data_IF_403330987797
#
_entry.id   IF_403330987797
#
_cell.length_a   1.000
_cell.length_b   1.000
_cell.length_c   1.000
_cell.angle_alpha   90.00
_cell.angle_beta   90.00
_cell.angle_gamma   90.00
#
_symmetry.space_group_name_H-M   'P 1'
#
loop_
_entity.id
_entity.type
_entity.pdbx_description
1 polymer ?
#
# COMPACT_ATOMS: atom_id res chain seq x y z
N UNK A 1 -3.36 14.05 6.21
CA UNK A 1 -3.90 13.04 4.95
C UNK A 1 -4.78 13.89 5.00
N UNK A 2 -6.08 14.58 5.47
CA UNK A 2 -7.35 15.27 4.78
C UNK A 2 -7.05 16.38 3.58
N UNK A 3 -5.55 16.51 3.57
CA UNK A 3 -5.06 17.87 2.71
C UNK A 3 -5.49 16.66 0.92
N UNK A 4 -4.65 15.82 1.51
CA UNK A 4 -4.58 14.72 0.10
C UNK A 4 -5.98 14.55 -0.45
N UNK A 5 -6.87 14.44 0.35
CA UNK A 5 -8.44 13.85 -0.19
C UNK A 5 -9.16 15.16 -0.77
N UNK A 6 -8.77 16.38 -0.48
CA UNK A 6 -8.87 17.74 -0.72
C UNK A 6 -8.76 18.14 -2.12
N UNK A 7 -7.71 17.69 -2.59
CA UNK A 7 -7.02 17.84 -3.88
C UNK A 7 -7.77 17.05 -4.71
N UNK A 8 -7.59 17.74 -6.56
CA UNK A 8 -8.11 17.30 -7.67
C UNK A 8 -7.41 16.18 -8.21
N UNK A 9 -6.25 15.97 -7.75
CA UNK A 9 -5.76 14.66 -8.03
C UNK A 9 -5.57 13.46 -7.94
N UNK A 10 -6.57 13.55 -6.39
CA UNK A 10 -6.80 12.29 -5.76
C UNK A 10 -8.55 11.98 -5.68
N UNK A 11 -8.82 10.74 -5.90
CA UNK A 11 -10.10 10.24 -5.30
C UNK A 11 -10.10 9.62 -3.84
N UNK A 12 -10.91 9.76 -3.09
CA UNK A 12 -11.36 9.60 -1.86
C UNK A 12 -11.99 8.91 -2.21
N UNK A 13 -12.19 7.66 -1.32
CA UNK A 13 -13.47 6.99 -0.89
C UNK A 13 -14.06 7.28 0.95
N UNK A 14 -14.68 6.69 1.30
CA UNK A 14 -15.45 6.50 2.48
C UNK A 14 -14.84 5.63 3.34
N UNK A 15 -14.51 6.68 4.73
CA UNK A 15 -13.78 6.08 5.75
C UNK A 15 -13.91 4.65 5.99
N UNK A 16 -12.91 3.82 6.46
CA UNK A 16 -13.31 2.44 6.87
C UNK A 16 -13.35 2.40 8.60
N UNK A 17 -14.80 1.83 8.80
CA UNK A 17 -15.09 1.72 10.62
C UNK A 17 -13.82 1.10 11.17
N UNK A 18 -13.78 1.05 12.26
CA UNK A 18 -12.79 0.66 13.25
C UNK A 18 -13.35 -0.84 13.07
N UNK A 19 -14.44 -1.65 13.33
CA UNK A 19 -14.81 -3.10 13.13
C UNK A 19 -14.43 -3.23 11.58
N UNK A 20 -14.32 -3.19 10.73
CA UNK A 20 -13.63 -3.41 9.64
C UNK A 20 -12.24 -3.80 9.70
N UNK A 21 -11.46 -2.51 10.13
CA UNK A 21 -9.67 -2.30 10.63
C UNK A 21 -9.69 -3.62 11.04
N UNK A 22 -9.94 -3.83 12.58
CA UNK A 22 -9.79 -4.97 13.34
C UNK A 22 -10.40 -6.43 12.34
N UNK A 23 -11.59 -6.33 12.26
CA UNK A 23 -11.18 -7.69 10.93
C UNK A 23 -10.16 -7.90 10.25
N UNK A 24 -9.50 -6.82 9.38
CA UNK A 24 -8.89 -7.06 8.65
C UNK A 24 -7.40 -7.99 9.21
N UNK A 25 -6.70 -7.15 10.39
CA UNK A 25 -6.06 -7.27 11.43
C UNK A 25 -5.79 -8.51 11.83
N UNK A 26 -7.36 -9.54 11.86
CA UNK A 26 -7.71 -10.38 12.48
C UNK A 26 -7.02 -11.13 11.38
N UNK A 27 -8.07 -10.76 9.89
CA UNK A 27 -7.78 -11.79 8.91
C UNK A 27 -5.67 -11.75 8.19
N UNK A 28 -5.69 -10.98 8.57
CA UNK A 28 -4.07 -10.68 7.85
C UNK A 28 -3.10 -11.27 9.43
N UNK A 29 -3.68 -11.29 10.70
CA UNK A 29 -2.76 -12.35 11.82
C UNK A 29 -1.75 -11.47 11.95
N UNK A 30 -1.86 -10.14 11.68
CA UNK A 30 -1.15 -8.95 12.29
C UNK A 30 -1.02 -7.61 12.23
N UNK A 31 -1.22 -7.01 13.19
CA UNK A 31 -1.52 -5.44 13.35
C UNK A 31 -1.15 -4.60 12.13
N UNK A 32 -1.86 -3.40 11.26
CA UNK A 32 -1.68 -2.77 10.53
C UNK A 32 -0.75 -1.53 10.90
N UNK A 33 0.38 -1.00 10.09
CA UNK A 33 1.11 -0.12 10.19
C UNK A 33 0.32 1.30 10.85
N UNK A 34 0.63 1.66 11.86
CA UNK A 34 0.19 2.70 12.36
C UNK A 34 -0.14 3.81 11.48
N UNK A 35 0.71 4.28 10.43
CA UNK A 35 0.27 5.07 9.22
C UNK A 35 -0.66 4.87 8.55
N UNK A 36 -0.95 3.67 8.08
CA UNK A 36 -2.16 3.03 7.04
C UNK A 36 -2.93 2.93 7.94
N UNK A 37 -3.25 2.75 9.22
CA UNK A 37 -4.56 2.55 10.19
C UNK A 37 -4.93 3.97 9.81
N UNK A 38 -3.89 5.19 9.79
CA UNK A 38 -4.65 6.19 10.31
C UNK A 38 -5.33 6.41 8.85
N UNK A 39 -4.86 6.19 7.51
CA UNK A 39 -5.42 6.94 6.33
C UNK A 39 -6.50 6.18 6.12
N UNK A 40 -6.63 4.97 6.51
CA UNK A 40 -8.21 4.24 6.02
C UNK A 40 -9.13 4.81 7.24
N UNK A 41 -9.13 4.98 8.02
CA UNK A 41 -9.70 5.66 8.98
C UNK A 41 -10.31 7.16 8.32
N UNK A 42 -9.86 7.61 7.18
CA UNK A 42 -9.92 8.62 6.42
C UNK A 42 -10.77 8.50 5.36
N UNK A 43 -10.30 7.45 4.50
CA UNK A 43 -10.51 6.87 3.04
C UNK A 43 -10.34 5.40 3.08
N UNK A 44 -11.18 4.12 2.38
CA UNK A 44 -11.08 3.35 2.35
C UNK A 44 -10.09 3.27 0.84
N UNK A 45 -8.92 3.92 0.87
CA UNK A 45 -8.05 4.27 -0.71
C UNK A 45 -7.81 5.01 -1.07
N UNK A 46 -6.97 5.06 -1.77
CA UNK A 46 -7.03 6.46 -2.91
C UNK A 46 -6.81 6.25 -4.27
N UNK A 47 -6.73 6.15 -5.13
CA UNK A 47 -7.06 6.78 -6.30
C UNK A 47 -6.76 7.95 -7.17
N UNK A 48 -5.83 7.75 -8.54
CA UNK A 48 -4.88 8.96 -8.70
C UNK A 48 -5.81 9.82 -10.02
N UNK A 49 -5.66 10.63 -10.44
CA UNK A 49 -6.26 11.07 -11.51
C UNK A 49 -6.68 9.88 -12.57
N UNK A 50 -6.13 9.01 -12.93
CA UNK A 50 -6.34 7.94 -13.72
C UNK A 50 -6.82 6.84 -13.35
N UNK A 51 -7.42 6.64 -12.22
CA UNK A 51 -8.34 5.76 -11.57
C UNK A 51 -6.60 4.90 -11.03
N UNK A 52 -5.28 4.83 -10.93
CA UNK A 52 -4.75 3.74 -10.41
C UNK A 52 -5.04 3.80 -8.91
N UNK A 53 -5.21 3.02 -8.17
CA UNK A 53 -5.58 2.79 -7.09
C UNK A 53 -3.85 2.82 -6.10
N UNK A 54 -3.33 4.26 -5.97
CA UNK A 54 -2.33 4.24 -5.47
C UNK A 54 -2.01 3.87 -3.45
N UNK A 55 -3.36 3.61 -3.27
CA UNK A 55 -3.84 2.82 -1.98
C UNK A 55 -4.98 2.31 -2.35
N UNK A 56 -4.23 0.83 -1.91
CA UNK A 56 -5.95 -0.27 -2.38
C UNK A 56 -6.99 0.03 -1.41
N UNK A 57 -8.19 -0.22 -1.27
CA UNK A 57 -8.98 -0.59 -0.64
C UNK A 57 -8.68 -1.73 0.36
N UNK A 58 -9.42 -1.37 1.59
CA UNK A 58 -8.85 -2.68 2.64
C UNK A 58 -9.39 -3.69 2.46
N UNK A 59 -10.14 -3.93 1.67
CA UNK A 59 -10.30 -5.61 0.97
C UNK A 59 -9.40 -5.89 0.02
N UNK A 60 -8.83 -5.51 -0.73
CA UNK A 60 -7.50 -6.03 -1.66
C UNK A 60 -6.47 -5.57 -0.93
N UNK A 61 -6.32 -5.25 -0.17
CA UNK A 61 -4.81 -5.45 0.88
C UNK A 61 -4.98 -6.34 1.72
N UNK A 62 -6.22 -7.04 2.27
CA UNK A 62 -6.14 -8.42 2.70
C UNK A 62 -6.05 -9.01 1.82
N UNK A 63 -6.77 -9.33 0.80
CA UNK A 63 -6.56 -10.71 -0.43
C UNK A 63 -4.91 -10.36 -1.09
N UNK A 64 -4.46 -9.48 -1.11
CA UNK A 64 -3.43 -9.37 -1.83
C UNK A 64 -2.26 -10.10 -0.98
N UNK A 65 -1.68 -9.26 0.43
CA UNK A 65 -1.32 -10.10 0.93
C UNK A 65 -1.24 -11.23 1.67
N UNK A 66 -2.74 -12.08 1.99
CA UNK A 66 -2.72 -13.17 1.76
C UNK A 66 -2.51 -13.91 0.92
N UNK A 67 -2.10 -13.97 -0.50
CA UNK A 67 -1.87 -14.58 -1.40
C UNK A 67 -0.28 -14.45 -1.59
N UNK A 68 0.45 -13.17 -1.39
CA UNK A 68 2.05 -13.17 -1.39
C UNK A 68 2.42 -13.70 -0.22
N UNK A 69 1.94 -13.54 1.04
CA UNK A 69 2.47 -14.83 1.78
C UNK A 69 2.17 -15.77 1.91
N UNK A 70 0.95 -16.60 1.42
CA UNK A 70 1.00 -17.77 1.36
C UNK A 70 0.94 -18.34 -0.20
N UNK A 71 1.57 -17.63 -0.73
CA UNK A 71 1.76 -18.26 -2.29
C UNK A 71 2.62 -19.18 -2.35
N UNK A 72 2.30 -20.76 -2.52
CA UNK A 72 3.10 -21.74 -2.87
C UNK A 72 3.68 -21.04 -4.62
N UNK A 73 2.33 -20.34 -5.40
CA UNK A 73 2.92 -20.02 -6.75
C UNK A 73 4.33 -19.00 -6.88
N UNK A 74 4.59 -18.56 -5.58
CA UNK A 74 5.89 -17.33 -5.85
C UNK A 74 6.83 -18.62 -5.16
N UNK A 75 6.81 -19.49 -4.51
CA UNK A 75 7.62 -20.28 -3.86
C UNK A 75 9.29 -19.82 -4.59
N UNK A 76 10.09 -20.24 -4.14
CA UNK A 76 11.35 -20.18 -5.45
C UNK A 76 11.56 -19.20 -6.18
N UNK A 77 10.73 -18.56 -6.64
CA UNK A 77 10.72 -17.13 -7.75
C UNK A 77 11.18 -16.29 -6.75
N UNK A 78 10.50 -15.87 -6.13
CA UNK A 78 10.79 -14.17 -5.47
C UNK A 78 11.55 -14.91 -4.00
N UNK A 79 11.89 -13.32 -3.54
CA UNK A 79 12.33 -13.24 -1.91
C UNK A 79 11.27 -13.66 -0.72
N UNK A 80 11.24 -14.24 0.32
CA UNK A 80 9.78 -13.76 1.00
C UNK A 80 9.41 -12.75 0.92
N UNK A 81 8.15 -12.80 1.22
CA UNK A 81 7.17 -11.34 1.67
C UNK A 81 6.80 -11.09 2.50
N UNK A 82 6.95 -12.09 3.49
CA UNK A 82 6.34 -12.20 4.80
C UNK A 82 6.76 -10.63 5.83
N UNK A 83 7.96 -10.07 5.61
CA UNK A 83 7.95 -8.97 5.85
C UNK A 83 7.97 -7.51 5.60
N UNK A 84 6.81 -7.75 4.66
CA UNK A 84 6.60 -6.62 3.98
C UNK A 84 4.60 -6.47 3.73
N UNK A 85 4.14 -5.20 3.90
CA UNK A 85 2.98 -4.92 3.63
C UNK A 85 2.78 -4.48 2.61
N UNK A 86 1.74 -4.79 1.39
CA UNK A 86 1.78 -4.68 0.32
C UNK A 86 -0.02 -3.64 0.51
N UNK A 87 -0.08 -2.29 -0.25
CA UNK A 87 -0.84 -1.49 0.24
C UNK A 87 -1.54 -0.12 -1.19
N UNK A 88 -0.39 -0.48 -2.18
CA UNK A 88 -0.82 -0.26 -3.73
C UNK A 88 -0.11 -0.69 -4.67
N UNK A 89 -0.62 -0.20 -6.03
CA UNK A 89 0.07 -0.16 -7.09
C UNK A 89 0.42 0.97 -7.99
N UNK A 90 1.38 0.59 -8.86
CA UNK A 90 1.47 1.79 -10.03
C UNK A 90 0.50 1.79 -11.22
N UNK A 91 -0.14 0.63 -11.50
CA UNK A 91 -0.69 0.44 -12.33
C UNK A 91 -0.24 -0.47 -13.68
N UNK A 92 1.34 -0.93 -13.39
CA UNK A 92 1.91 -1.61 -13.91
C UNK A 92 2.71 -2.87 -14.06
N UNK A 93 1.58 -3.40 -12.75
CA UNK A 93 2.75 -4.33 -11.71
C UNK A 93 3.45 -4.15 -11.10
N UNK A 94 4.07 -3.05 -10.41
CA UNK A 94 4.50 -2.46 -9.55
C UNK A 94 4.13 -2.26 -8.47
N UNK A 95 4.49 -2.84 -6.82
CA UNK A 95 3.81 -2.58 -5.75
C UNK A 95 4.68 -1.75 -5.04
N UNK A 96 3.89 -1.32 -3.91
CA UNK A 96 4.42 -0.58 -2.80
C UNK A 96 3.60 -1.60 -1.62
N UNK A 97 5.41 -1.18 -0.50
CA UNK A 97 4.78 -1.72 0.71
C UNK A 97 5.69 -0.87 1.39
N UNK A 98 4.99 -1.45 3.12
CA UNK A 98 5.33 -0.92 4.47
C UNK A 98 6.27 -2.19 4.57
N UNK A 99 7.25 -1.89 5.51
CA UNK A 99 7.70 -3.19 6.20
C UNK A 99 7.30 -3.20 7.76
N UNK A 100 6.75 -4.67 8.27
CA UNK A 100 5.89 -4.79 9.14
C UNK A 100 6.87 -4.80 10.66
N UNK A 101 7.65 -5.24 10.54
CA UNK A 101 8.55 -5.63 11.44
C UNK A 101 9.23 -4.80 12.32
N UNK A 102 9.75 -3.52 11.64
CA UNK A 102 10.76 -2.67 11.94
C UNK A 102 10.32 -1.16 12.86
N UNK A 103 8.68 -1.42 13.08
CA UNK A 103 8.77 0.00 13.56
C UNK A 103 8.64 1.45 12.60
N UNK A 104 9.45 1.20 11.53
CA UNK A 104 10.29 2.17 10.65
C UNK A 104 8.73 2.39 9.64
N UNK A 105 8.30 3.53 9.24
CA UNK A 105 7.60 4.08 8.11
C UNK A 105 7.68 4.26 6.59
N UNK A 106 9.22 3.19 6.35
CA UNK A 106 9.51 3.87 5.04
C UNK A 106 8.75 3.01 4.23
N UNK A 107 8.38 3.70 2.90
CA UNK A 107 7.72 3.09 1.65
C UNK A 107 9.03 2.71 1.10
N UNK A 108 8.94 1.42 0.01
CA UNK A 108 9.47 0.33 -0.87
C UNK A 108 8.57 0.03 -2.05
N UNK A 109 9.16 0.21 -3.25
CA UNK A 109 8.81 -0.66 -4.58
C UNK A 109 9.02 -2.08 -4.69
N UNK A 110 8.03 -2.98 -5.08
CA UNK A 110 8.45 -4.15 -5.28
C UNK A 110 8.68 -4.29 -6.68
N UNK A 111 9.47 -4.05 -7.51
CA UNK A 111 9.61 -4.67 -8.87
C UNK A 111 9.91 -5.86 -9.56
N UNK A 112 8.33 -5.74 -10.04
CA UNK A 112 7.75 -7.71 -10.11
C UNK A 112 9.06 -8.15 -11.15
N UNK A 113 9.13 -7.33 -12.17
CA UNK A 113 10.65 -8.27 -13.18
C UNK A 113 11.66 -8.47 -12.61
N UNK A 114 12.00 -8.02 -11.90
CA UNK A 114 13.12 -7.89 -11.39
C UNK A 114 13.60 -8.55 -10.05
N UNK A 115 12.49 -8.63 -9.15
CA UNK A 115 12.00 -8.81 -7.51
C UNK A 115 13.30 -7.69 -6.65
N UNK A 116 13.40 -6.76 -7.59
CA UNK A 116 13.70 -5.32 -6.63
C UNK A 116 13.21 -4.93 -5.81
N UNK A 117 13.59 -4.55 -4.49
CA UNK A 117 13.14 -3.72 -3.45
C UNK A 117 13.86 -2.55 -3.13
N UNK A 118 13.26 -1.72 -3.51
CA UNK A 118 13.80 -0.21 -3.56
C UNK A 118 13.16 0.87 -2.92
N UNK A 119 14.01 1.81 -1.68
CA UNK A 119 13.19 2.53 -0.80
C UNK A 119 12.87 3.90 -1.91
N UNK A 120 11.59 3.82 -1.48
CA UNK A 120 10.89 5.59 -2.60
C UNK A 120 10.42 6.26 -1.89
N UNK A 121 10.11 6.62 -0.11
CA UNK A 121 9.52 7.38 0.62
C UNK A 121 9.83 7.12 2.16
N UNK A 122 10.19 8.25 2.99
CA UNK A 122 10.11 8.23 4.42
C UNK A 122 8.80 7.85 5.13
N UNK A 123 7.97 7.57 4.49
CA UNK A 123 6.37 7.85 5.04
C UNK A 123 5.38 7.76 3.92
N UNK A 124 3.77 7.60 4.32
CA UNK A 124 2.93 7.52 3.45
C UNK A 124 2.01 8.66 2.84
N UNK A 125 2.40 9.71 3.97
CA UNK A 125 2.33 11.31 3.26
C UNK A 125 2.95 11.76 2.32
N UNK A 126 4.45 11.01 2.36
CA UNK A 126 5.39 11.81 1.06
C UNK A 126 5.46 10.67 0.22
N UNK A 127 4.19 9.43 0.01
CA UNK A 127 4.60 8.78 -1.11
C UNK A 127 2.95 9.08 -1.53
N UNK A 128 2.09 9.13 -0.77
CA UNK A 128 1.18 10.19 -1.43
C UNK A 128 1.00 11.04 -2.42
N UNK A 129 2.28 12.41 -1.89
CA UNK A 129 2.41 13.33 -2.31
C UNK A 129 3.09 13.59 -4.00
N UNK A 130 3.79 12.42 -4.25
CA UNK A 130 4.70 11.97 -5.02
C UNK A 130 4.05 11.41 -5.97
N UNK A 131 3.00 10.36 -5.41
CA UNK A 131 2.05 9.33 -6.62
C UNK A 131 0.89 10.17 -6.93
N UNK A 132 0.42 11.37 -6.23
CA UNK A 132 -0.44 11.79 -7.19
C UNK A 132 -0.07 12.86 -7.75
N UNK A 133 1.52 13.56 -7.67
CA UNK A 133 1.82 14.79 -8.59
C UNK A 133 2.05 14.06 -9.99
N UNK A 134 1.75 12.89 -10.44
CA UNK A 134 2.03 12.42 -11.66
C UNK A 134 2.88 12.80 -12.58
N UNK A 135 4.05 12.41 -11.59
CA UNK A 135 5.32 12.54 -12.70
C UNK A 135 6.35 11.59 -13.19
N UNK A 136 5.64 10.64 -14.07
CA UNK A 136 5.89 9.93 -14.67
C UNK A 136 6.52 8.64 -13.46
N UNK A 137 7.56 8.62 -14.16
CA UNK A 137 8.70 7.32 -13.14
C UNK A 137 8.92 7.70 -11.87
N UNK A 138 8.44 8.46 -11.03
CA UNK A 138 8.44 9.55 -10.17
C UNK A 138 9.17 7.91 -9.22
N UNK A 139 9.02 6.89 -8.61
CA UNK A 139 9.56 6.15 -7.80
C UNK A 139 10.60 4.81 -8.16
N UNK A 140 11.09 5.82 -9.32
CA UNK A 140 12.42 5.19 -10.08
C UNK A 140 14.05 6.04 -9.31
#
# INVERSE_FOLDING_TARGET
MREICGGASAECRAPVDAAALREAERRLGRALPAQLDVLLRETDGVADAYGTDVVWPIAQIVEQNLMFWSGEAFAGLYMPFDSLLFFGDNGGGDQFALVVASGRDDVFVWEHETDSRVWVAGGLQEYLRRALAGDGDWWR
#
